data_IF_811672998882
#
_entry.id   IF_811672998882
#
_cell.length_a   1.000
_cell.length_b   1.000
_cell.length_c   1.000
_cell.angle_alpha   90.00
_cell.angle_beta   90.00
_cell.angle_gamma   90.00
#
_symmetry.space_group_name_H-M   'P 1'
#
loop_
_entity.id
_entity.type
_entity.pdbx_description
1 polymer ?
#
# COMPACT_ATOMS: atom_id res chain seq x y z
N UNK A 1 31.54 4.15 -12.99
CA UNK A 1 31.67 5.54 -13.71
C UNK A 1 32.69 6.03 -13.47
N UNK A 2 34.04 6.24 -13.52
CA UNK A 2 35.35 6.74 -12.84
C UNK A 2 34.74 8.40 -13.28
N UNK A 3 34.50 9.22 -12.17
CA UNK A 3 35.12 10.35 -12.32
C UNK A 3 36.39 10.89 -13.09
N UNK A 4 36.03 11.80 -13.79
CA UNK A 4 37.14 11.98 -14.61
C UNK A 4 38.28 12.80 -14.14
N UNK A 5 39.75 12.73 -14.22
CA UNK A 5 40.86 13.21 -13.35
C UNK A 5 40.99 14.42 -14.04
N UNK A 6 41.79 15.65 -13.44
CA UNK A 6 41.80 17.09 -13.16
C UNK A 6 42.62 17.23 -14.68
N UNK A 7 43.54 16.25 -15.45
CA UNK A 7 44.20 16.47 -16.85
C UNK A 7 43.26 15.94 -17.52
N UNK A 8 41.69 15.39 -17.98
CA UNK A 8 41.51 15.38 -18.40
C UNK A 8 40.17 16.30 -18.79
N UNK A 9 39.60 16.96 -17.75
CA UNK A 9 39.15 18.52 -17.61
C UNK A 9 39.44 19.31 -19.03
N UNK A 10 38.12 19.62 -19.70
CA UNK A 10 38.28 20.73 -20.31
C UNK A 10 39.06 22.49 -19.62
N UNK A 11 40.32 22.60 -20.59
CA UNK A 11 41.37 23.92 -20.32
C UNK A 11 39.82 24.94 -20.70
N UNK A 12 40.09 25.87 -19.57
CA UNK A 12 39.35 26.88 -19.83
C UNK A 12 40.26 27.56 -20.99
N UNK A 13 39.54 28.09 -22.17
CA UNK A 13 40.66 28.99 -23.27
C UNK A 13 41.00 29.98 -22.33
N UNK A 14 42.59 30.48 -23.23
CA UNK A 14 43.39 31.43 -22.51
C UNK A 14 42.42 32.75 -22.74
N UNK A 15 42.05 33.18 -23.05
CA UNK A 15 41.20 34.27 -23.71
C UNK A 15 40.05 34.44 -22.44
N UNK A 16 39.44 33.36 -22.39
CA UNK A 16 38.28 33.57 -21.52
C UNK A 16 38.83 33.56 -20.10
N UNK A 17 39.99 32.89 -19.46
CA UNK A 17 40.51 33.12 -18.43
C UNK A 17 40.98 34.40 -18.39
N UNK A 18 41.65 35.22 -19.03
CA UNK A 18 42.15 36.37 -18.64
C UNK A 18 40.41 37.49 -18.77
N UNK A 19 39.35 37.02 -19.61
CA UNK A 19 38.76 38.17 -19.50
C UNK A 19 37.77 37.94 -17.66
N UNK A 20 38.03 36.88 -17.59
CA UNK A 20 37.00 36.26 -15.96
C UNK A 20 37.93 37.14 -14.97
N UNK A 21 39.15 37.19 -15.05
CA UNK A 21 40.14 37.88 -14.15
C UNK A 21 40.29 39.03 -14.25
N UNK A 22 40.04 39.80 -15.62
CA UNK A 22 39.46 41.03 -15.18
C UNK A 22 38.28 42.02 -15.33
N UNK A 23 37.45 40.91 -15.03
CA UNK A 23 36.06 41.60 -14.82
C UNK A 23 35.63 42.11 -13.58
N UNK A 24 35.25 43.39 -13.88
CA UNK A 24 35.01 44.14 -13.20
C UNK A 24 33.68 44.15 -12.59
N UNK A 25 32.93 43.70 -11.25
CA UNK A 25 31.87 43.76 -11.48
C UNK A 25 30.96 44.83 -11.02
N UNK A 26 31.69 45.96 -10.73
CA UNK A 26 30.60 47.65 -11.50
C UNK A 26 30.46 47.57 -12.21
N UNK A 27 30.91 46.95 -13.21
CA UNK A 27 30.60 47.77 -14.57
C UNK A 27 29.23 46.47 -15.32
N UNK A 28 28.37 46.00 -14.74
CA UNK A 28 26.67 45.10 -14.34
C UNK A 28 26.32 46.45 -14.24
N UNK A 29 25.46 46.79 -15.25
CA UNK A 29 24.23 47.06 -15.02
C UNK A 29 23.52 47.11 -13.83
N UNK A 30 23.04 48.01 -12.92
CA UNK A 30 22.24 47.81 -11.66
C UNK A 30 20.73 47.19 -11.79
N UNK A 31 20.15 46.10 -11.46
CA UNK A 31 19.12 45.50 -11.63
C UNK A 31 18.57 45.60 -10.31
N UNK A 32 17.44 46.24 -10.32
CA UNK A 32 16.47 46.43 -9.09
C UNK A 32 15.92 44.92 -8.96
N UNK A 33 16.18 44.54 -7.67
CA UNK A 33 16.00 43.23 -7.39
C UNK A 33 14.35 43.28 -6.42
N UNK A 34 13.23 43.28 -6.67
CA UNK A 34 12.14 42.98 -5.97
C UNK A 34 12.42 41.36 -5.35
N UNK A 35 12.30 42.30 -3.55
CA UNK A 35 11.82 40.86 -2.69
C UNK A 35 10.77 40.85 -2.40
N UNK A 36 9.73 40.38 -2.62
CA UNK A 36 8.33 40.74 -1.83
C UNK A 36 8.48 39.68 -0.60
N UNK A 37 8.70 40.80 0.22
CA UNK A 37 8.24 40.12 1.57
C UNK A 37 6.28 40.92 1.96
N UNK A 38 5.88 39.98 1.67
CA UNK A 38 4.66 39.80 2.20
C UNK A 38 4.27 39.68 3.70
N UNK A 39 4.01 41.18 4.04
CA UNK A 39 3.81 40.74 5.45
C UNK A 39 2.25 40.26 5.80
N UNK A 40 2.00 39.59 6.21
CA UNK A 40 0.93 38.86 7.03
C UNK A 40 -0.06 39.62 6.94
N UNK A 41 -1.26 39.35 6.31
CA UNK A 41 -2.41 40.79 6.47
C UNK A 41 -3.52 40.53 7.54
N UNK A 42 -3.75 41.86 7.94
CA UNK A 42 -4.92 41.85 9.22
C UNK A 42 -5.89 40.90 9.19
N UNK A 43 -6.20 40.31 8.49
CA UNK A 43 -7.16 38.77 8.21
C UNK A 43 -6.59 38.14 8.23
N UNK A 44 -5.40 37.85 8.14
CA UNK A 44 -4.41 36.88 8.92
C UNK A 44 -4.34 36.02 9.75
N UNK A 45 -3.82 37.42 11.07
CA UNK A 45 -3.76 37.70 12.09
C UNK A 45 -5.25 37.61 13.25
N UNK A 46 -5.87 37.89 12.51
CA UNK A 46 -7.34 37.50 13.05
C UNK A 46 -8.07 36.18 12.88
N UNK A 47 -7.96 35.38 11.55
CA UNK A 47 -7.99 34.26 11.81
C UNK A 47 -6.94 33.33 12.62
N UNK A 48 -5.70 33.63 12.98
CA UNK A 48 -4.53 32.73 14.02
C UNK A 48 -5.38 32.95 15.39
N UNK A 49 -5.93 34.16 15.52
CA UNK A 49 -6.06 34.74 16.77
C UNK A 49 -7.48 34.18 17.16
N UNK A 50 -8.59 33.82 16.33
CA UNK A 50 -9.66 33.00 16.21
C UNK A 50 -9.55 31.51 16.51
N UNK A 51 -8.65 31.15 15.53
CA UNK A 51 -8.26 29.61 15.94
C UNK A 51 -7.46 29.27 16.88
N UNK A 52 -6.40 29.93 17.85
CA UNK A 52 -5.95 30.13 19.18
C UNK A 52 -6.96 29.85 19.85
N UNK A 53 -7.71 30.96 19.93
CA UNK A 53 -9.21 31.06 21.04
C UNK A 53 -9.76 29.79 20.77
N UNK A 54 -10.06 29.18 19.95
CA UNK A 54 -11.07 27.91 20.14
C UNK A 54 -10.51 26.68 20.05
N UNK A 55 -8.88 26.72 20.01
CA UNK A 55 -7.75 25.62 20.35
C UNK A 55 -7.85 25.98 21.59
N UNK A 56 -7.57 26.58 22.10
CA UNK A 56 -7.88 26.84 23.82
C UNK A 56 -8.88 26.43 24.75
N UNK A 57 -10.02 26.54 24.10
CA UNK A 57 -11.51 26.41 24.75
C UNK A 57 -11.46 25.23 24.58
N UNK A 58 -11.06 24.23 23.21
CA UNK A 58 -11.66 23.01 23.15
C UNK A 58 -10.07 22.30 24.15
N UNK A 59 -9.20 22.39 24.27
CA UNK A 59 -8.48 21.87 25.12
C UNK A 59 -9.05 22.07 26.69
N UNK A 60 -9.58 23.06 27.42
CA UNK A 60 -10.14 23.06 28.55
C UNK A 60 -10.79 22.39 28.64
N UNK A 61 -12.10 22.07 27.94
CA UNK A 61 -12.95 21.72 27.60
C UNK A 61 -12.79 19.97 27.68
N UNK A 62 -11.95 19.82 26.60
CA UNK A 62 -11.36 18.34 27.26
C UNK A 62 -10.98 17.82 28.18
N UNK A 63 -9.39 18.63 28.56
CA UNK A 63 -8.80 18.34 29.68
C UNK A 63 -9.55 18.43 30.92
N UNK A 64 -10.03 19.39 31.14
CA UNK A 64 -11.25 19.32 32.48
C UNK A 64 -12.64 18.41 32.33
N UNK A 65 -12.00 17.53 31.37
CA UNK A 65 -13.97 16.76 30.90
C UNK A 65 -13.78 15.47 32.14
N UNK A 66 -14.85 15.63 32.89
CA UNK A 66 -15.25 14.92 34.11
C UNK A 66 -15.58 13.60 33.47
N UNK A 67 -14.63 12.82 33.65
CA UNK A 67 -15.12 10.96 33.10
C UNK A 67 -16.20 10.67 33.57
N UNK A 68 -16.77 11.18 35.19
CA UNK A 68 -17.73 10.39 36.51
C UNK A 68 -18.81 11.00 35.42
N UNK A 69 -19.31 11.95 34.95
CA UNK A 69 -20.34 12.69 33.93
C UNK A 69 -20.83 11.56 33.14
N UNK A 70 -20.15 10.47 32.51
CA UNK A 70 -20.53 9.60 31.57
C UNK A 70 -21.62 8.71 31.89
N UNK A 71 -22.35 8.86 31.58
CA UNK A 71 -23.75 7.54 31.40
C UNK A 71 -23.04 6.39 31.59
N UNK A 72 -22.88 5.41 33.19
CA UNK A 72 -22.67 4.04 33.43
C UNK A 72 -23.31 3.30 32.36
N UNK A 73 -22.22 2.49 31.04
CA UNK A 73 -23.28 1.11 30.54
C UNK A 73 -22.56 0.17 31.13
N UNK A 74 -23.42 -1.15 30.97
CA UNK A 74 -23.00 -1.84 31.43
C UNK A 74 -22.61 -2.92 30.12
N UNK A 75 -21.25 -3.20 29.90
CA UNK A 75 -20.85 -3.91 28.73
C UNK A 75 -21.50 -5.66 28.89
N UNK A 76 -21.93 -6.66 28.29
CA UNK A 76 -22.13 -7.67 28.98
C UNK A 76 -21.73 -8.08 27.05
N UNK A 77 -20.81 -9.44 28.13
CA UNK A 77 -20.09 -10.05 26.98
C UNK A 77 -21.09 -11.18 26.95
N UNK A 78 -21.61 -11.08 25.44
CA UNK A 78 -22.07 -12.57 24.89
C UNK A 78 -21.04 -13.73 24.37
N UNK A 79 -20.95 -15.00 25.44
CA UNK A 79 -19.94 -16.11 24.96
C UNK A 79 -21.43 -17.26 25.12
N UNK A 80 -22.09 -17.20 23.96
CA UNK A 80 -23.28 -18.48 24.19
C UNK A 80 -22.23 -19.86 24.08
N UNK A 81 -22.78 -20.71 24.92
CA UNK A 81 -22.29 -21.80 24.59
C UNK A 81 -22.61 -22.13 22.72
N UNK A 82 -22.52 -22.95 22.24
CA UNK A 82 -22.94 -23.69 21.01
C UNK A 82 -24.10 -24.42 21.27
N UNK A 83 -25.37 -23.87 20.25
CA UNK A 83 -26.61 -24.84 20.76
C UNK A 83 -26.46 -26.24 19.58
N UNK A 84 -27.35 -27.27 20.64
CA UNK A 84 -27.39 -28.37 20.46
C UNK A 84 -27.41 -28.89 18.69
N UNK A 85 -27.71 -27.93 17.98
CA UNK A 85 -27.80 -28.22 16.09
C UNK A 85 -26.85 -27.68 16.16
N UNK A 86 -25.89 -26.93 16.66
CA UNK A 86 -24.28 -26.77 16.15
C UNK A 86 -23.61 -28.15 16.24
N UNK A 87 -23.47 -28.30 17.27
CA UNK A 87 -22.93 -29.51 18.44
C UNK A 87 -23.30 -30.76 17.22
N UNK A 88 -24.74 -30.98 17.07
CA UNK A 88 -24.82 -32.19 15.98
C UNK A 88 -24.49 -32.49 14.45
N UNK A 89 -24.63 -30.93 14.22
CA UNK A 89 -23.45 -30.23 12.87
C UNK A 89 -22.15 -30.83 12.90
N UNK A 90 -21.28 -30.23 13.85
CA UNK A 90 -20.44 -30.28 14.03
C UNK A 90 -20.20 -32.60 14.17
N UNK A 91 -20.75 -32.99 15.23
CA UNK A 91 -20.61 -34.40 15.10
C UNK A 91 -20.59 -35.22 13.53
N UNK A 92 -21.92 -34.72 12.93
CA UNK A 92 -21.96 -35.36 11.72
C UNK A 92 -20.77 -34.86 10.75
N UNK A 93 -20.14 -33.96 10.95
CA UNK A 93 -18.97 -33.85 9.44
C UNK A 93 -17.85 -34.24 10.39
N UNK A 94 -17.22 -34.46 11.72
CA UNK A 94 -16.51 -35.48 12.28
C UNK A 94 -16.75 -37.00 12.21
N UNK A 95 -17.78 -36.97 12.01
CA UNK A 95 -18.43 -38.67 11.05
C UNK A 95 -18.20 -38.76 9.72
N UNK A 96 -18.21 -37.70 9.12
CA UNK A 96 -18.07 -37.93 7.70
C UNK A 96 -16.58 -37.74 7.49
N UNK A 97 -15.75 -36.85 7.70
CA UNK A 97 -14.32 -37.12 8.23
C UNK A 97 -13.93 -38.39 8.71
N UNK A 98 -13.98 -39.14 9.48
CA UNK A 98 -13.64 -40.09 10.04
C UNK A 98 -13.79 -41.42 9.26
N UNK A 99 -15.20 -41.34 8.74
CA UNK A 99 -15.44 -42.82 7.61
C UNK A 99 -14.79 -42.73 6.65
N UNK A 100 -14.71 -41.35 5.88
CA UNK A 100 -13.52 -41.26 4.61
C UNK A 100 -12.13 -41.46 5.12
N UNK A 101 -11.33 -41.30 6.08
CA UNK A 101 -10.13 -41.09 6.81
C UNK A 101 -9.82 -42.87 7.10
N UNK A 102 -10.96 -43.65 7.33
CA UNK A 102 -10.69 -44.91 8.14
C UNK A 102 -11.74 -46.06 6.88
N UNK A 103 -11.79 -45.38 5.98
CA UNK A 103 -12.14 -46.24 4.33
C UNK A 103 -11.03 -46.94 4.20
N UNK A 104 -11.79 -48.62 3.58
CA UNK A 104 -11.09 -49.72 3.41
C UNK A 104 -11.30 -49.83 1.85
N UNK A 105 -10.36 -49.11 1.27
CA UNK A 105 -10.24 -48.94 -0.13
C UNK A 105 -10.32 -50.99 -0.86
N UNK A 106 -9.88 -51.85 0.19
CA UNK A 106 -10.51 -53.42 -0.29
C UNK A 106 -11.71 -53.82 -0.26
N UNK A 107 -12.73 -53.02 0.45
CA UNK A 107 -13.70 -53.17 0.09
C UNK A 107 -14.60 -52.63 -1.24
N UNK A 108 -13.64 -51.57 -2.08
CA UNK A 108 -14.10 -51.64 -3.63
C UNK A 108 -14.21 -52.47 -4.32
N UNK A 109 -15.57 -52.80 -4.97
CA UNK A 109 -15.28 -53.60 -5.81
C UNK A 109 -14.46 -53.26 -7.13
N UNK A 110 -13.99 -54.85 -7.52
CA UNK A 110 -12.87 -54.19 -8.75
C UNK A 110 -13.84 -53.95 -10.00
N UNK A 111 -13.22 -53.23 -10.79
CA UNK A 111 -14.42 -53.13 -12.47
C UNK A 111 -13.17 -53.05 -13.36
N UNK A 112 -13.45 -53.71 -14.07
CA UNK A 112 -12.70 -53.35 -15.41
C UNK A 112 -13.22 -51.91 -16.07
N UNK A 113 -12.33 -51.04 -15.81
CA UNK A 113 -12.01 -50.20 -16.90
C UNK A 113 -11.81 -50.02 -18.66
N UNK A 114 -12.98 -50.55 -19.61
CA UNK A 114 -12.19 -50.17 -20.73
C UNK A 114 -11.91 -48.72 -21.13
N UNK A 115 -10.45 -48.58 -21.18
CA UNK A 115 -9.61 -47.10 -21.71
C UNK A 115 -9.85 -47.43 -23.37
N UNK A 116 -10.57 -46.83 -23.96
CA UNK A 116 -10.41 -46.74 -25.21
C UNK A 116 -9.34 -45.76 -25.61
N UNK A 117 -7.91 -46.12 -26.03
CA UNK A 117 -7.24 -45.56 -26.77
C UNK A 117 -6.78 -46.18 -28.10
N UNK A 118 -7.84 -45.97 -29.45
CA UNK A 118 -7.91 -45.93 -30.77
C UNK A 118 -6.52 -45.43 -31.27
N UNK A 119 -6.03 -46.31 -31.38
CA UNK A 119 -5.08 -45.51 -32.72
C UNK A 119 -5.66 -44.90 -33.81
N UNK A 120 -5.45 -43.43 -34.57
CA UNK A 120 -6.04 -42.97 -34.87
C UNK A 120 -5.71 -43.95 -36.52
N UNK A 121 -7.04 -44.41 -37.41
CA UNK A 121 -7.08 -44.88 -39.00
C UNK A 121 -6.21 -44.20 -39.21
N UNK A 122 -5.38 -44.84 -40.30
CA UNK A 122 -4.56 -44.55 -41.79
C UNK A 122 -5.19 -43.25 -42.10
N UNK A 123 -6.66 -43.55 -42.86
CA UNK A 123 -7.69 -42.38 -43.29
C UNK A 123 -7.26 -41.30 -42.60
N UNK A 124 -7.70 -41.32 -41.29
CA UNK A 124 -7.91 -40.11 -40.17
C UNK A 124 -6.44 -39.40 -40.25
N UNK A 125 -5.14 -40.19 -40.38
CA UNK A 125 -3.93 -39.60 -40.55
C UNK A 125 -3.44 -39.20 -41.88
N UNK A 126 -4.17 -39.53 -42.98
CA UNK A 126 -4.04 -39.24 -44.49
C UNK A 126 -4.66 -37.93 -44.19
N UNK A 127 -6.01 -38.01 -43.93
CA UNK A 127 -6.80 -36.62 -43.89
C UNK A 127 -6.50 -35.18 -43.07
N UNK A 128 -5.51 -35.19 -42.18
CA UNK A 128 -4.81 -34.64 -41.54
C UNK A 128 -3.84 -33.83 -41.80
N UNK A 129 -2.81 -35.18 -43.22
CA UNK A 129 -1.69 -34.37 -43.29
C UNK A 129 -2.21 -33.60 -44.51
N UNK A 130 -3.45 -33.63 -45.03
CA UNK A 130 -3.89 -32.99 -46.38
C UNK A 130 -4.42 -31.20 -46.11
N UNK A 131 -4.21 -31.33 -44.51
CA UNK A 131 -4.57 -29.64 -44.26
C UNK A 131 -3.38 -28.95 -43.98
#
# INVERSE_FOLDING_TARGET
>A
MSSPSLKDLPKVAFDLKNQLEGFNPDNMKKADTNEKIILPTAEDVAAEKTQKAITEALIEGVGGFDTNKLKHTETQEKNPLPDKTVIEAEKEQQQLIAGIENFDTAKLKPTVTEEKNPLPTKEVIAEEKKA
#
